data_IF_314998698009
#
_entry.id   IF_314998698009
#
_cell.length_a   1.000
_cell.length_b   1.000
_cell.length_c   1.000
_cell.angle_alpha   90.00
_cell.angle_beta   90.00
_cell.angle_gamma   90.00
#
_symmetry.space_group_name_H-M   'P 1'
#
loop_
_entity.id
_entity.type
_entity.pdbx_description
1 polymer ?
#
# COMPACT_ATOMS: atom_id res chain seq x y z
N UNK A 1 50.95 -20.02 -47.97
CA UNK A 1 50.61 -20.89 -47.13
C UNK A 1 50.29 -19.88 -45.47
N UNK A 2 48.68 -19.82 -44.95
CA UNK A 2 47.75 -19.33 -44.47
C UNK A 2 48.10 -19.39 -42.42
N UNK A 3 47.79 -18.80 -41.79
CA UNK A 3 47.06 -19.07 -40.51
C UNK A 3 46.16 -17.93 -39.93
N UNK A 4 44.45 -18.68 -40.38
CA UNK A 4 43.39 -17.29 -40.14
C UNK A 4 43.37 -17.99 -38.69
N UNK A 5 43.22 -16.94 -37.58
CA UNK A 5 42.64 -16.90 -36.13
C UNK A 5 41.48 -16.34 -35.89
N UNK A 6 40.17 -17.35 -35.97
CA UNK A 6 39.17 -17.11 -35.18
C UNK A 6 39.21 -16.26 -34.13
N UNK A 7 38.29 -15.24 -34.19
CA UNK A 7 37.77 -14.53 -32.78
C UNK A 7 36.49 -15.16 -32.55
N UNK A 8 36.65 -15.87 -31.31
CA UNK A 8 34.72 -16.02 -30.78
C UNK A 8 33.67 -14.74 -30.33
N UNK A 9 32.93 -14.76 -31.12
CA UNK A 9 32.09 -13.68 -31.19
C UNK A 9 31.39 -14.39 -29.05
N UNK A 10 31.61 -12.76 -28.38
CA UNK A 10 31.13 -12.82 -27.37
C UNK A 10 29.24 -13.01 -27.25
N UNK A 11 29.05 -13.42 -27.06
CA UNK A 11 27.52 -13.60 -26.01
C UNK A 11 27.36 -12.91 -25.25
N UNK A 12 26.47 -11.59 -25.10
CA UNK A 12 26.26 -10.51 -24.58
C UNK A 12 24.82 -10.82 -24.04
N UNK A 13 24.78 -11.17 -22.31
CA UNK A 13 23.69 -11.64 -21.89
C UNK A 13 22.74 -10.61 -21.87
N UNK A 14 21.42 -10.15 -22.12
CA UNK A 14 20.71 -9.21 -21.72
C UNK A 14 19.98 -9.79 -20.75
N UNK A 15 20.34 -9.59 -19.80
CA UNK A 15 19.56 -9.71 -18.31
C UNK A 15 18.62 -9.09 -18.09
N UNK A 16 16.84 -9.39 -18.56
CA UNK A 16 15.87 -8.93 -18.92
C UNK A 16 15.71 -8.83 -17.35
N UNK A 17 15.66 -7.88 -16.30
CA UNK A 17 15.08 -7.37 -15.07
C UNK A 17 13.53 -7.62 -14.98
N UNK A 18 13.13 -8.63 -14.73
CA UNK A 18 11.17 -8.97 -14.62
C UNK A 18 10.84 -8.33 -13.51
N UNK A 19 10.72 -6.93 -13.49
CA UNK A 19 10.43 -6.12 -12.67
C UNK A 19 9.03 -6.51 -12.81
N UNK A 20 8.75 -7.41 -11.68
CA UNK A 20 6.97 -8.57 -12.00
C UNK A 20 6.16 -7.50 -11.95
N UNK A 21 5.50 -7.81 -12.75
CA UNK A 21 4.38 -6.40 -13.33
C UNK A 21 3.07 -6.51 -11.71
N UNK A 22 2.62 -4.84 -12.28
CA UNK A 22 1.40 -4.82 -11.19
C UNK A 22 0.34 -6.08 -11.00
N UNK A 23 -0.12 -6.48 -10.13
CA UNK A 23 -1.37 -7.57 -10.24
C UNK A 23 -2.41 -6.41 -10.99
N UNK A 24 -3.16 -7.42 -11.69
CA UNK A 24 -4.35 -6.55 -11.90
C UNK A 24 -5.36 -5.78 -10.93
N UNK A 25 -5.08 -4.45 -11.87
CA UNK A 25 -5.94 -3.32 -10.95
C UNK A 25 -7.32 -3.70 -10.75
N UNK A 26 -7.89 -3.64 -9.50
CA UNK A 26 -8.84 -4.11 -9.06
C UNK A 26 -10.02 -2.20 -9.34
N UNK A 27 -10.72 -2.17 -10.60
CA UNK A 27 -11.78 -1.40 -11.00
C UNK A 27 -13.17 -1.18 -10.33
N UNK A 28 -13.34 -0.50 -9.89
CA UNK A 28 -14.48 -0.52 -9.34
C UNK A 28 -15.08 1.70 -9.39
N UNK A 29 -15.60 1.20 -10.56
CA UNK A 29 -15.73 3.11 -11.12
C UNK A 29 -17.06 3.37 -9.75
N UNK A 30 -17.77 2.91 -8.70
CA UNK A 30 -18.39 3.38 -8.04
C UNK A 30 -17.82 3.65 -6.94
N UNK A 31 -16.63 3.36 -6.91
CA UNK A 31 -15.62 3.65 -5.57
C UNK A 31 -14.80 4.97 -5.48
N UNK A 32 -14.33 6.18 -4.82
CA UNK A 32 -13.51 6.78 -5.08
C UNK A 32 -12.47 6.77 -5.53
N UNK A 33 -11.64 5.48 -4.85
CA UNK A 33 -10.65 4.31 -5.38
C UNK A 33 -11.10 3.54 -6.23
N UNK A 34 -10.41 4.08 -7.54
CA UNK A 34 -10.45 3.22 -8.93
C UNK A 34 -9.34 1.63 -9.18
N UNK A 35 -8.20 2.26 -8.49
CA UNK A 35 -6.93 1.39 -8.98
C UNK A 35 -6.27 1.62 -8.10
N UNK A 36 -5.34 0.34 -7.59
CA UNK A 36 -3.90 0.77 -6.43
C UNK A 36 -3.03 -0.12 -7.32
N UNK A 37 -2.02 0.54 -6.84
CA UNK A 37 -0.74 -0.19 -6.99
C UNK A 37 0.21 -0.33 -5.96
N UNK A 38 1.24 -0.88 -5.93
CA UNK A 38 2.13 -0.64 -4.81
C UNK A 38 2.90 0.61 -4.32
N UNK A 39 3.23 1.78 -5.37
CA UNK A 39 3.65 2.86 -5.35
C UNK A 39 2.58 3.91 -5.85
N UNK A 40 1.20 3.25 -5.76
CA UNK A 40 0.32 4.70 -6.30
C UNK A 40 -1.06 4.02 -6.25
N UNK A 41 -2.47 5.18 -6.31
CA UNK A 41 -3.60 5.15 -6.04
C UNK A 41 -4.23 6.11 -7.22
N UNK A 42 -5.23 5.35 -8.24
CA UNK A 42 -5.62 6.38 -8.65
C UNK A 42 -7.69 6.64 -8.26
N UNK A 43 -7.73 7.86 -8.10
CA UNK A 43 -8.68 8.29 -7.28
C UNK A 43 -9.46 9.24 -8.41
N UNK A 44 -10.67 8.77 -8.39
CA UNK A 44 -12.03 9.89 -8.73
C UNK A 44 -12.90 9.86 -8.30
N UNK A 45 -13.70 11.08 -8.17
CA UNK A 45 -15.02 11.75 -7.67
C UNK A 45 -15.64 12.85 -8.85
N UNK A 46 -16.63 13.32 -8.10
CA UNK A 46 -17.17 14.59 -8.70
C UNK A 46 -17.70 15.31 -7.83
N UNK A 47 -17.73 16.97 -8.44
CA UNK A 47 -17.93 17.95 -7.57
C UNK A 47 -19.23 18.57 -8.26
N UNK A 48 -20.45 19.07 -7.47
CA UNK A 48 -21.62 19.79 -7.95
C UNK A 48 -21.30 20.93 -9.09
N UNK A 49 -20.06 21.41 -8.55
CA UNK A 49 -19.69 22.82 -9.44
C UNK A 49 -18.23 22.43 -9.82
N UNK A 50 -17.49 23.07 -11.18
CA UNK A 50 -15.83 22.88 -11.31
C UNK A 50 -15.08 23.76 -10.25
N UNK A 51 -14.19 22.56 -10.16
CA UNK A 51 -13.04 22.89 -9.08
C UNK A 51 -11.77 22.67 -9.92
N UNK A 52 -10.89 22.61 -8.73
CA UNK A 52 -9.38 22.12 -8.89
C UNK A 52 -9.33 20.73 -8.49
N UNK A 53 -8.23 19.95 -9.56
CA UNK A 53 -8.23 18.48 -9.26
C UNK A 53 -6.92 18.46 -7.76
N UNK A 54 -7.04 18.53 -6.50
CA UNK A 54 -6.57 18.40 -5.66
C UNK A 54 -7.16 17.23 -4.69
N UNK A 55 -5.66 16.65 -4.39
CA UNK A 55 -6.13 15.23 -3.01
C UNK A 55 -5.25 15.54 -1.74
N UNK A 56 -5.68 15.56 -0.91
CA UNK A 56 -4.65 15.86 0.82
C UNK A 56 -4.46 14.52 0.42
N UNK A 57 -3.33 13.87 0.93
CA UNK A 57 -3.08 12.68 1.41
C UNK A 57 -1.76 12.63 2.19
N UNK A 58 -2.06 11.67 3.48
CA UNK A 58 -1.23 10.84 4.06
C UNK A 58 -1.07 9.68 5.12
N UNK A 59 -0.26 9.38 4.81
CA UNK A 59 0.30 7.81 5.67
C UNK A 59 0.19 7.85 6.73
N UNK A 60 -0.76 6.43 7.70
CA UNK A 60 -1.01 6.69 8.76
C UNK A 60 -1.97 5.49 8.66
N UNK A 61 -2.36 4.84 10.27
CA UNK A 61 -3.28 3.90 10.64
C UNK A 61 -4.58 4.49 10.90
N UNK A 62 -4.53 5.71 11.73
CA UNK A 62 -5.79 6.32 12.48
C UNK A 62 -5.98 7.24 11.74
N UNK A 63 -7.52 7.35 11.53
CA UNK A 63 -8.56 8.25 11.42
C UNK A 63 -8.48 9.73 12.17
N UNK A 64 -9.08 10.45 11.79
CA UNK A 64 -8.44 11.76 11.99
C UNK A 64 -8.84 12.43 13.05
N UNK A 65 -9.63 11.65 14.42
CA UNK A 65 -10.11 12.05 15.35
C UNK A 65 -9.84 10.92 15.96
N UNK A 66 -8.84 9.96 16.11
CA UNK A 66 -8.90 9.17 17.28
C UNK A 66 -7.43 9.53 17.96
N UNK A 67 -8.80 9.68 18.83
CA UNK A 67 -7.69 10.38 20.35
C UNK A 67 -6.19 10.07 20.40
N UNK A 68 -5.16 11.05 21.21
CA UNK A 68 -3.42 10.81 21.07
C UNK A 68 -3.46 10.44 22.24
N UNK A 69 -2.27 9.56 22.89
CA UNK A 69 -2.05 8.93 23.81
C UNK A 69 -2.58 9.77 25.18
N UNK A 70 -2.18 11.18 24.97
CA UNK A 70 -2.48 12.01 25.67
C UNK A 70 -3.60 12.76 26.22
N UNK A 71 -4.60 11.71 25.37
CA UNK A 71 -6.33 11.65 25.24
C UNK A 71 -6.59 13.38 24.28
N UNK A 72 -5.89 14.09 24.15
CA UNK A 72 -5.89 15.19 22.82
C UNK A 72 -6.12 14.88 22.07
N UNK A 73 -7.32 15.60 21.26
CA UNK A 73 -7.55 15.86 19.41
C UNK A 73 -6.52 15.82 18.76
N UNK A 74 -5.96 14.95 17.82
CA UNK A 74 -4.88 15.35 16.65
C UNK A 74 -5.03 16.06 15.60
N UNK A 75 -4.66 17.24 15.09
CA UNK A 75 -4.62 17.82 14.25
C UNK A 75 -4.18 16.91 12.44
N UNK A 76 -3.94 15.78 12.33
CA UNK A 76 -3.05 14.95 11.47
C UNK A 76 -3.10 15.71 9.92
N UNK A 77 -4.45 16.36 9.92
CA UNK A 77 -4.14 16.89 8.68
C UNK A 77 -3.33 18.33 8.62
N UNK A 78 -2.14 18.55 9.62
CA UNK A 78 -1.52 19.64 9.74
C UNK A 78 -0.61 19.62 9.95
N UNK A 79 -0.18 18.18 9.95
CA UNK A 79 1.19 17.03 10.23
C UNK A 79 2.11 17.42 8.83
N UNK A 80 3.69 17.28 9.37
CA UNK A 80 4.09 17.60 8.17
C UNK A 80 4.50 16.31 7.10
N UNK A 81 3.97 15.05 7.86
CA UNK A 81 3.34 14.21 6.54
C UNK A 81 2.62 14.32 5.61
N UNK A 82 1.68 15.36 5.76
CA UNK A 82 0.07 15.46 4.61
C UNK A 82 0.89 16.13 3.52
N UNK A 83 0.59 15.60 2.35
CA UNK A 83 0.87 16.40 1.28
C UNK A 83 -0.26 16.66 0.29
N UNK A 84 -0.51 17.38 -0.53
CA UNK A 84 -1.41 17.64 -1.42
C UNK A 84 -0.60 17.48 -3.12
N UNK A 85 -1.67 16.20 -3.81
CA UNK A 85 -1.00 15.91 -4.68
C UNK A 85 -2.36 16.84 -5.81
N UNK A 86 -1.68 17.32 -6.96
CA UNK A 86 -2.64 18.41 -7.75
C UNK A 86 -2.65 17.24 -8.91
N UNK A 87 -3.60 17.38 -9.36
CA UNK A 87 -4.28 16.68 -10.93
C UNK A 87 -3.99 17.40 -11.87
N UNK A 88 -4.42 17.21 -13.25
CA UNK A 88 -4.19 18.05 -14.66
C UNK A 88 -4.92 19.25 -14.05
N UNK A 89 -4.31 20.47 -14.99
CA UNK A 89 -4.48 22.02 -14.71
C UNK A 89 -6.15 22.08 -15.17
N UNK A 90 -6.77 23.16 -14.78
CA UNK A 90 -8.00 23.68 -14.86
C UNK A 90 -8.80 23.45 -13.72
N UNK A 91 -10.09 23.83 -14.35
CA UNK A 91 -11.45 23.00 -13.41
C UNK A 91 -12.48 22.83 -14.10
N UNK A 92 -13.07 21.28 -13.48
CA UNK A 92 -13.67 20.49 -13.80
C UNK A 92 -14.77 20.05 -12.52
N UNK A 93 -15.76 19.38 -13.02
CA UNK A 93 -16.86 18.38 -12.61
C UNK A 93 -16.13 16.97 -12.23
N UNK A 94 -15.73 16.44 -13.01
CA UNK A 94 -15.13 14.88 -12.96
C UNK A 94 -13.68 15.18 -13.04
N UNK A 95 -13.20 14.53 -11.50
CA UNK A 95 -11.93 14.67 -11.55
C UNK A 95 -11.61 13.03 -11.38
N UNK A 96 -10.05 13.02 -11.79
CA UNK A 96 -9.33 11.51 -11.83
C UNK A 96 -8.01 12.16 -11.48
N UNK A 97 -7.00 11.62 -10.73
CA UNK A 97 -5.82 11.77 -10.09
C UNK A 97 -5.28 10.46 -9.77
N UNK A 98 -3.84 9.99 -10.40
CA UNK A 98 -2.79 9.29 -10.05
C UNK A 98 -2.23 9.81 -9.14
N UNK A 99 -1.73 9.39 -7.31
CA UNK A 99 -0.93 9.59 -6.56
C UNK A 99 0.05 8.64 -6.54
N UNK A 100 1.45 9.39 -7.17
CA UNK A 100 2.28 8.07 -7.28
C UNK A 100 3.16 8.56 -5.84
N UNK A 101 4.64 7.74 -6.18
CA UNK A 101 5.39 7.63 -4.38
C UNK A 101 4.44 7.64 -3.14
N UNK A 102 4.52 6.66 -3.20
CA UNK A 102 3.21 5.66 -2.22
C UNK A 102 4.03 4.45 -1.61
N UNK A 103 4.71 4.10 -0.54
CA UNK A 103 5.46 3.37 0.16
C UNK A 103 4.16 1.81 -0.20
N UNK A 104 4.79 0.79 -0.40
CA UNK A 104 4.45 -0.50 -0.62
C UNK A 104 4.07 -1.04 0.96
N UNK A 105 2.72 -1.72 0.69
CA UNK A 105 2.08 -2.60 1.79
C UNK A 105 1.84 -1.21 3.18
N UNK A 106 1.46 0.30 2.61
CA UNK A 106 1.33 0.94 3.32
C UNK A 106 -0.28 1.28 3.48
N UNK A 107 -1.25 1.81 4.46
CA UNK A 107 -1.89 2.24 4.76
C UNK A 107 -1.55 3.82 4.51
N UNK A 108 -2.86 4.64 3.90
CA UNK A 108 -3.02 6.07 3.82
C UNK A 108 -4.46 6.45 3.55
N UNK A 109 -4.34 7.63 4.30
CA UNK A 109 -5.72 8.51 4.11
C UNK A 109 -5.66 9.58 3.45
N UNK A 110 -6.55 9.81 2.75
CA UNK A 110 -6.99 11.10 1.77
C UNK A 110 -8.62 12.08 2.22
N UNK A 111 -8.39 12.86 1.88
CA UNK A 111 -9.75 13.83 1.51
C UNK A 111 -9.54 14.24 0.07
N UNK A 112 -10.67 14.65 -0.59
CA UNK A 112 -10.81 14.87 -2.18
C UNK A 112 -11.54 16.25 -1.94
N UNK A 113 -10.42 17.74 -2.97
CA UNK A 113 -11.02 18.83 -3.07
C UNK A 113 -12.45 18.88 -3.25
N UNK A 114 -13.20 19.70 -2.52
CA UNK A 114 -14.43 19.73 -3.30
C UNK A 114 -14.74 21.60 -2.27
N UNK A 115 -14.58 22.54 -2.80
CA UNK A 115 -14.58 23.39 -2.04
C UNK A 115 -16.48 24.09 -2.49
N UNK A 116 -16.98 23.36 -2.92
CA UNK A 116 -18.35 23.78 -2.51
C UNK A 116 -19.38 23.09 -1.71
N UNK A 117 -18.73 21.80 -1.24
CA UNK A 117 -19.18 21.02 0.06
C UNK A 117 -19.71 21.49 1.15
N UNK A 118 -20.52 20.92 1.44
CA UNK A 118 -20.96 21.82 3.12
C UNK A 118 -21.00 20.17 3.45
N UNK A 119 -19.90 20.17 4.42
CA UNK A 119 -19.85 18.95 5.79
C UNK A 119 -21.09 19.19 6.84
N UNK A 120 -21.67 18.05 6.68
CA UNK A 120 -22.85 17.90 7.81
C UNK A 120 -22.34 17.37 9.25
N UNK A 121 -22.73 17.60 10.43
CA UNK A 121 -22.21 17.33 11.51
C UNK A 121 -21.46 16.04 11.75
N UNK A 122 -21.99 14.91 10.76
CA UNK A 122 -21.30 13.61 11.05
C UNK A 122 -19.99 13.55 9.85
N UNK A 123 -20.21 14.07 9.22
CA UNK A 123 -19.04 13.66 8.16
C UNK A 123 -17.56 15.20 8.90
N UNK A 124 -17.90 15.58 9.37
CA UNK A 124 -17.33 17.07 10.36
C UNK A 124 -16.33 15.86 11.21
N UNK A 125 -17.31 14.64 12.21
CA UNK A 125 -16.33 13.97 12.96
C UNK A 125 -15.96 12.86 12.25
N UNK A 126 -16.12 12.41 10.71
CA UNK A 126 -15.07 11.79 9.91
C UNK A 126 -14.35 12.66 9.39
N UNK A 127 -13.76 13.90 9.52
CA UNK A 127 -12.72 14.47 9.49
C UNK A 127 -12.72 15.62 8.16
N UNK A 128 -14.24 15.75 7.71
CA UNK A 128 -14.24 16.69 6.54
C UNK A 128 -14.01 17.71 7.50
N UNK A 129 -13.74 18.73 6.55
CA UNK A 129 -13.28 20.35 6.98
C UNK A 129 -12.88 21.16 5.83
N UNK A 130 -13.43 22.43 5.17
CA UNK A 130 -13.69 22.93 3.99
C UNK A 130 -12.30 23.26 3.71
N UNK A 131 -11.59 23.12 2.43
CA UNK A 131 -12.05 22.77 1.23
C UNK A 131 -12.05 21.79 0.96
N UNK A 132 -12.35 20.63 2.13
CA UNK A 132 -12.17 19.58 2.06
C UNK A 132 -12.98 18.31 2.40
N UNK A 133 -13.56 17.08 1.21
CA UNK A 133 -14.35 16.32 2.22
C UNK A 133 -14.14 15.35 2.88
N UNK A 134 -15.04 14.45 3.24
CA UNK A 134 -14.28 13.63 4.66
C UNK A 134 -12.96 12.49 4.35
N UNK A 135 -12.47 11.61 5.36
CA UNK A 135 -11.73 11.18 5.16
C UNK A 135 -12.09 9.68 4.49
N UNK A 136 -10.85 9.16 4.05
CA UNK A 136 -11.09 8.66 2.97
C UNK A 136 -9.58 7.24 3.48
N UNK A 137 -9.88 6.03 3.38
CA UNK A 137 -8.99 5.47 3.40
C UNK A 137 -8.42 4.37 2.41
N UNK A 138 -7.22 3.73 2.20
CA UNK A 138 -6.87 2.76 1.61
C UNK A 138 -5.34 2.30 1.77
N UNK A 139 -5.01 1.15 1.29
CA UNK A 139 -3.80 0.37 1.38
C UNK A 139 -2.84 0.18 0.56
N UNK A 140 -2.32 0.10 -0.19
CA UNK A 140 -1.08 -0.13 -1.16
C UNK A 140 -0.99 -1.53 -0.68
N UNK A 141 -0.89 -1.87 -2.38
CA UNK A 141 -0.27 -3.62 -2.57
C UNK A 141 0.64 -3.76 -1.87
N UNK A 142 0.85 -5.06 -1.19
CA UNK A 142 2.30 -5.38 -0.55
C UNK A 142 3.71 -5.62 -1.96
N UNK A 143 4.55 -5.10 -0.88
CA UNK A 143 5.86 -5.04 -1.68
C UNK A 143 5.90 -6.36 -2.50
N UNK A 144 6.86 -6.67 -3.52
CA UNK A 144 7.00 -7.60 -4.15
C UNK A 144 7.90 -8.58 -3.50
N UNK A 145 7.34 -9.52 -3.59
CA UNK A 145 8.04 -10.74 -2.87
C UNK A 145 9.01 -11.41 -4.24
N UNK A 146 9.96 -10.76 -3.58
CA UNK A 146 11.16 -11.65 -4.80
C UNK A 146 11.59 -12.59 -3.87
N UNK A 147 10.79 -14.04 -3.34
CA UNK A 147 11.56 -15.14 -3.16
C UNK A 147 12.23 -15.62 -4.11
N UNK A 148 13.91 -15.66 -3.28
CA UNK A 148 14.92 -16.55 -4.37
C UNK A 148 14.10 -17.79 -3.93
N UNK A 149 14.15 -18.56 -5.43
CA UNK A 149 13.89 -20.33 -5.59
C UNK A 149 14.98 -20.61 -4.64
N UNK A 150 14.13 -21.01 -3.57
CA UNK A 150 14.94 -22.20 -3.00
C UNK A 150 15.26 -23.72 -3.56
N UNK A 151 16.43 -23.61 -4.46
CA UNK A 151 16.74 -25.14 -5.13
C UNK A 151 16.07 -26.63 -4.35
N UNK A 152 15.38 -26.81 -5.37
CA UNK A 152 14.93 -28.24 -4.73
C UNK A 152 15.78 -29.02 -5.16
N UNK A 153 17.27 -29.19 -3.92
CA UNK A 153 18.01 -30.60 -4.25
C UNK A 153 17.34 -31.21 -3.29
N UNK A 154 17.00 -32.45 -2.89
CA UNK A 154 17.29 -33.59 -3.52
C UNK A 154 18.81 -33.78 -2.20
N UNK A 155 18.18 -34.67 -1.59
CA UNK A 155 18.72 -35.66 -0.90
C UNK A 155 19.97 -35.13 0.33
N UNK A 156 19.44 -34.94 1.84
CA UNK A 156 20.89 -36.18 2.55
C UNK A 156 19.71 -36.84 3.78
N UNK A 157 19.69 -38.16 3.48
CA UNK A 157 19.69 -39.04 4.38
C UNK A 157 20.26 -39.07 5.51
N UNK A 158 20.09 -38.34 6.62
CA UNK A 158 20.94 -38.94 7.75
C UNK A 158 20.40 -39.44 8.93
N UNK A 159 21.00 -40.77 9.03
CA UNK A 159 20.79 -41.90 9.50
C UNK A 159 20.11 -41.51 11.27
N UNK A 160 19.97 -42.36 11.96
CA UNK A 160 19.29 -42.59 13.08
C UNK A 160 20.39 -42.48 14.40
N UNK A 161 20.22 -41.64 15.14
CA UNK A 161 21.11 -42.30 16.73
C UNK A 161 19.48 -42.13 17.84
N UNK A 162 19.47 -43.45 18.16
CA UNK A 162 18.43 -43.39 19.27
C UNK A 162 19.21 -42.95 20.89
N UNK A 163 18.23 -41.95 21.04
CA UNK A 163 18.32 -41.80 22.89
C UNK A 163 16.86 -42.36 23.64
N UNK A 164 16.81 -43.49 23.97
CA UNK A 164 15.82 -43.74 25.16
C UNK A 164 15.11 -42.35 25.76
N UNK A 165 14.19 -42.50 25.68
CA UNK A 165 12.89 -42.42 27.40
C UNK A 165 13.38 -42.56 28.84
N UNK A 166 12.95 -41.53 29.94
CA UNK A 166 11.94 -41.83 29.99
C UNK A 166 10.90 -40.36 30.42
N UNK A 167 9.38 -41.20 30.48
CA UNK A 167 8.23 -40.31 30.66
C UNK A 167 8.09 -40.39 32.54
N UNK A 168 7.92 -39.46 32.70
CA UNK A 168 7.81 -38.69 33.98
C UNK A 168 5.75 -38.52 34.12
N UNK A 169 5.36 -39.11 35.78
CA UNK A 169 4.04 -38.91 36.22
C UNK A 169 3.39 -38.20 36.17
N UNK A 170 1.71 -38.74 35.88
CA UNK A 170 0.99 -37.75 36.63
C UNK A 170 0.91 -37.83 38.03
N UNK A 171 0.21 -37.12 38.79
CA UNK A 171 -0.20 -37.88 39.82
C UNK A 171 -1.64 -37.94 40.16
N UNK A 172 -2.35 -39.16 40.31
CA UNK A 172 -3.91 -38.81 40.69
C UNK A 172 -4.18 -38.70 42.05
N UNK A 173 -5.21 -37.84 42.74
CA UNK A 173 -6.07 -38.10 43.57
C UNK A 173 -5.30 -37.78 45.06
N UNK A 174 -5.57 -36.85 46.08
CA UNK A 174 -6.41 -37.21 46.70
C UNK A 174 -6.95 -36.13 47.74
N UNK A 175 -8.67 -36.44 48.29
CA UNK A 175 -9.80 -35.68 48.79
C UNK A 175 -9.35 -35.19 50.16
N UNK A 176 -10.37 -34.28 50.16
CA UNK A 176 -10.91 -33.94 52.04
C UNK A 176 -11.68 -32.66 51.92
#
# INVERSE_FOLDING_TARGET
MPQSRFIPAGILMLAASAAGADPESCSDPTRPVMRLGRTFAEIQWHTRQPAETRVQIRQGGWPARTPGPDGRPREPWRAAGVRVAAGPPGRRTYHRIRVAGLRPGSRYLYRVYDPWAEPTGVEKTWGADRPWRREYSFSTLAPAVIEPLRPIGAGSRNTASARSHPQAARPSSESR
#
